data_IF_443308966800
#
_entry.id   IF_443308966800
#
_cell.length_a   1.000
_cell.length_b   1.000
_cell.length_c   1.000
_cell.angle_alpha   90.00
_cell.angle_beta   90.00
_cell.angle_gamma   90.00
#
_symmetry.space_group_name_H-M   'P 1'
#
loop_
_entity.id
_entity.type
_entity.pdbx_description
1 polymer ?
#
# COMPACT_ATOMS: atom_id res chain seq x y z
N UNK A 1 4.43 -19.40 8.93
CA UNK A 1 5.76 -19.19 9.89
C UNK A 1 5.41 -18.26 11.03
N UNK A 2 5.63 -19.42 12.10
CA UNK A 2 5.35 -18.46 13.44
C UNK A 2 5.90 -17.24 14.21
N UNK A 3 5.15 -16.24 14.11
CA UNK A 3 5.77 -15.15 14.44
C UNK A 3 6.94 -15.09 15.17
N UNK A 4 8.07 -14.33 15.45
CA UNK A 4 9.33 -14.33 16.13
C UNK A 4 9.36 -12.77 17.07
N UNK A 5 9.79 -12.79 18.20
CA UNK A 5 10.29 -10.98 18.22
C UNK A 5 10.88 -9.98 17.18
N UNK A 6 11.46 -10.67 16.76
CA UNK A 6 12.09 -9.95 15.29
C UNK A 6 11.00 -9.67 13.97
N UNK A 7 10.20 -10.17 13.91
CA UNK A 7 9.28 -10.54 12.97
C UNK A 7 7.96 -9.73 13.23
N UNK A 8 7.61 -9.35 14.63
CA UNK A 8 6.94 -8.72 15.51
C UNK A 8 7.24 -6.86 15.14
N UNK A 9 8.57 -7.05 15.54
CA UNK A 9 9.34 -5.70 15.69
C UNK A 9 9.36 -4.94 13.89
N UNK A 10 9.51 -5.73 13.29
CA UNK A 10 10.22 -5.79 11.94
C UNK A 10 8.29 -5.28 11.22
N UNK A 11 7.21 -5.63 11.53
CA UNK A 11 5.80 -5.41 11.16
C UNK A 11 5.98 -3.89 11.24
N UNK A 12 5.87 -4.05 13.15
CA UNK A 12 5.88 -2.94 13.60
C UNK A 12 6.34 -1.77 12.76
N UNK A 13 7.38 -1.66 12.40
CA UNK A 13 8.27 -0.93 11.92
C UNK A 13 7.63 -0.19 10.17
N UNK A 14 7.27 -1.33 9.60
CA UNK A 14 6.77 -1.25 8.45
C UNK A 14 5.45 -0.81 8.81
N UNK A 15 4.77 -0.80 9.77
CA UNK A 15 3.09 0.06 9.71
C UNK A 15 3.23 0.97 10.32
N UNK A 16 4.38 1.67 10.91
CA UNK A 16 4.19 2.99 10.99
C UNK A 16 4.35 3.69 10.14
N UNK A 17 5.08 3.08 9.20
CA UNK A 17 4.94 4.23 7.43
C UNK A 17 4.04 4.05 7.06
N UNK A 18 3.55 2.66 6.71
CA UNK A 18 2.66 2.29 5.27
C UNK A 18 1.38 2.81 6.08
N UNK A 19 1.14 2.70 7.89
CA UNK A 19 -0.42 3.05 8.08
C UNK A 19 -0.61 5.06 7.69
N UNK A 20 -0.28 5.53 7.86
CA UNK A 20 -0.04 7.10 7.64
C UNK A 20 -0.15 7.15 6.56
N UNK A 21 0.53 6.45 5.60
CA UNK A 21 0.85 6.75 3.71
C UNK A 21 -0.76 6.46 3.40
N UNK A 22 -1.35 5.03 3.75
CA UNK A 22 -2.39 4.49 3.40
C UNK A 22 -3.86 5.33 3.86
N UNK A 23 -3.68 6.19 4.95
CA UNK A 23 -4.46 7.10 5.45
C UNK A 23 -4.42 8.46 4.34
N UNK A 24 -3.31 8.57 4.15
CA UNK A 24 -3.18 10.14 3.65
C UNK A 24 -3.49 10.15 2.23
N UNK A 25 -2.54 9.34 1.18
CA UNK A 25 -2.53 9.38 -0.14
C UNK A 25 -4.10 8.58 -0.34
N UNK A 26 -4.41 7.36 -0.20
CA UNK A 26 -5.78 7.36 -0.61
C UNK A 26 -6.69 7.92 -0.06
N UNK A 27 -6.75 8.91 0.86
CA UNK A 27 -7.92 10.00 1.58
C UNK A 27 -7.89 11.01 0.81
N UNK A 28 -6.69 11.70 0.17
CA UNK A 28 -6.45 12.87 -0.67
C UNK A 28 -7.28 12.38 -2.05
N UNK A 29 -6.88 11.11 -2.30
CA UNK A 29 -7.71 10.69 -3.40
C UNK A 29 -9.05 10.54 -3.40
N UNK A 30 -9.66 10.23 -2.45
CA UNK A 30 -11.29 10.32 -2.06
C UNK A 30 -11.70 11.64 -2.22
N UNK A 31 -11.15 12.46 -1.52
CA UNK A 31 -11.09 14.27 -1.53
C UNK A 31 -11.86 14.70 -2.76
N UNK A 32 -10.42 14.39 -3.50
CA UNK A 32 -10.81 14.53 -5.11
C UNK A 32 -10.89 13.57 -6.12
N UNK A 33 -11.41 12.22 -5.94
CA UNK A 33 -11.83 11.84 -6.48
C UNK A 33 -12.48 12.51 -7.74
N UNK A 34 -13.45 13.62 -8.37
CA UNK A 34 -13.98 13.58 -9.68
C UNK A 34 -12.77 14.27 -10.24
N UNK A 35 -11.77 15.03 -10.07
CA UNK A 35 -10.35 15.17 -10.67
C UNK A 35 -9.59 14.45 -10.62
N UNK A 36 -9.73 13.10 -10.37
CA UNK A 36 -8.71 12.05 -10.48
C UNK A 36 -8.24 11.32 -11.79
N UNK A 37 -9.69 11.51 -12.69
CA UNK A 37 -9.50 11.23 -13.80
C UNK A 37 -8.73 12.16 -14.97
N UNK A 38 -8.72 13.43 -14.67
CA UNK A 38 -8.16 14.08 -15.53
C UNK A 38 -6.36 14.04 -15.17
N UNK A 39 -6.03 13.86 -13.84
CA UNK A 39 -4.60 13.76 -13.55
C UNK A 39 -4.13 11.98 -14.18
N UNK A 40 -5.50 11.17 -14.22
CA UNK A 40 -4.55 9.83 -14.66
C UNK A 40 -4.22 10.25 -16.56
N UNK A 41 -5.39 10.94 -17.11
CA UNK A 41 -4.95 11.23 -18.75
C UNK A 41 -3.74 11.65 -18.73
N UNK A 42 -3.50 13.06 -18.21
CA UNK A 42 -2.10 13.53 -18.37
C UNK A 42 -1.04 13.16 -17.66
N UNK A 43 -1.01 11.89 -16.95
CA UNK A 43 0.26 10.98 -16.28
C UNK A 43 0.38 9.99 -17.40
N UNK A 44 -0.59 9.46 -18.63
CA UNK A 44 -0.09 8.27 -18.98
C UNK A 44 -0.18 9.71 -20.80
N UNK A 45 0.05 10.65 -21.22
CA UNK A 45 0.19 11.29 -21.86
C UNK A 45 1.82 11.84 -22.52
N UNK A 46 2.71 11.36 -21.31
CA UNK A 46 3.62 11.64 -21.25
C UNK A 46 4.54 10.12 -20.92
N UNK A 47 4.78 9.17 -21.88
CA UNK A 47 5.88 7.68 -21.58
C UNK A 47 6.57 7.62 -20.39
N UNK A 48 7.30 8.69 -20.21
CA UNK A 48 8.16 8.84 -18.59
C UNK A 48 7.53 9.12 -17.93
N UNK A 49 6.50 9.48 -17.80
CA UNK A 49 5.86 9.34 -16.22
C UNK A 49 5.63 7.82 -16.12
N UNK A 50 4.39 6.95 -16.86
CA UNK A 50 4.38 5.64 -16.17
C UNK A 50 5.33 4.69 -16.43
N UNK A 51 6.74 5.14 -17.08
CA UNK A 51 7.96 4.51 -16.51
C UNK A 51 8.53 4.47 -15.45
N UNK A 52 9.16 5.70 -15.41
CA UNK A 52 9.41 6.07 -13.73
C UNK A 52 8.68 5.79 -12.84
N UNK A 53 7.73 6.42 -12.65
CA UNK A 53 6.44 5.84 -11.40
C UNK A 53 6.58 4.05 -11.36
N UNK A 54 6.58 3.47 -12.70
CA UNK A 54 6.72 2.14 -12.98
C UNK A 54 8.05 1.44 -12.13
N UNK A 55 9.54 2.32 -12.55
CA UNK A 55 10.53 2.02 -12.05
C UNK A 55 10.70 2.19 -10.40
N UNK A 56 9.79 3.32 -9.64
CA UNK A 56 9.75 3.59 -8.32
C UNK A 56 8.65 2.72 -7.53
N UNK A 57 7.49 2.13 -8.28
CA UNK A 57 6.71 1.20 -7.32
C UNK A 57 8.17 -0.24 -7.41
N UNK A 58 8.28 -0.69 -8.18
CA UNK A 58 9.19 -2.08 -8.43
C UNK A 58 10.16 -1.60 -7.39
N UNK A 59 10.42 -0.36 -7.35
CA UNK A 59 12.25 -0.74 -6.26
C UNK A 59 11.22 -0.52 -5.01
N UNK A 60 10.58 -0.10 -4.57
CA UNK A 60 9.74 0.23 -3.06
C UNK A 60 9.49 -1.28 -2.72
N UNK A 61 7.94 -1.72 -3.98
CA UNK A 61 7.98 -3.05 -3.83
C UNK A 61 9.25 -4.68 -3.35
N UNK A 62 9.95 -4.30 -4.23
CA UNK A 62 11.83 -4.84 -3.83
C UNK A 62 11.97 -5.00 -2.09
N UNK A 63 11.98 -3.23 -2.17
CA UNK A 63 12.76 -3.28 -0.80
C UNK A 63 11.96 -3.88 0.48
N UNK A 64 9.75 -3.71 0.54
CA UNK A 64 9.22 -4.36 1.12
C UNK A 64 9.36 -6.12 1.10
N UNK A 65 9.60 -6.91 -0.01
CA UNK A 65 9.63 -7.93 -0.28
C UNK A 65 10.57 -8.84 0.49
N UNK A 66 11.99 -7.71 0.08
CA UNK A 66 12.87 -8.43 0.54
C UNK A 66 13.55 -8.11 2.09
N UNK A 67 12.69 -6.76 2.80
CA UNK A 67 13.07 -6.21 4.17
C UNK A 67 12.11 -6.85 5.28
N UNK A 68 11.02 -7.32 4.29
CA UNK A 68 9.26 -7.50 5.28
C UNK A 68 8.95 -9.22 4.34
N UNK A 69 9.72 -10.63 4.74
CA UNK A 69 9.13 -11.80 3.99
C UNK A 69 7.79 -12.12 5.13
N UNK A 70 7.86 -11.50 5.92
CA UNK A 70 6.77 -11.96 6.85
C UNK A 70 5.18 -12.66 6.79
N UNK A 71 4.99 -13.64 6.89
CA UNK A 71 3.42 -13.51 6.70
C UNK A 71 2.44 -14.21 8.32
N UNK A 72 3.09 -13.67 9.18
CA UNK A 72 2.67 -14.53 10.76
C UNK A 72 1.38 -14.08 10.92
N UNK A 73 0.97 -13.17 10.71
CA UNK A 73 -0.22 -12.01 11.25
C UNK A 73 -1.12 -11.05 10.46
N UNK A 74 -2.12 -10.62 10.54
CA UNK A 74 -2.93 -9.92 9.60
C UNK A 74 -2.29 -8.68 9.08
N UNK A 75 -1.34 -7.71 9.99
CA UNK A 75 -0.68 -6.77 9.57
C UNK A 75 0.61 -7.13 8.53
N UNK A 76 1.15 -8.10 9.13
CA UNK A 76 2.22 -8.77 8.67
C UNK A 76 1.97 -9.14 6.76
N UNK A 77 0.50 -9.81 6.62
CA UNK A 77 -0.24 -10.33 5.42
C UNK A 77 -0.53 -9.02 4.78
N UNK A 78 -0.68 -8.16 4.97
CA UNK A 78 -1.24 -6.84 4.64
C UNK A 78 -0.06 -6.27 3.97
N UNK A 79 0.89 -5.94 4.72
CA UNK A 79 2.17 -5.27 3.89
C UNK A 79 2.92 -6.21 3.54
N UNK A 80 3.52 -7.37 3.56
CA UNK A 80 3.67 -8.15 2.23
C UNK A 80 3.10 -8.72 0.97
N UNK A 81 1.74 -8.34 0.93
CA UNK A 81 0.42 -8.34 0.05
C UNK A 81 0.85 -6.77 -0.88
N UNK A 82 1.65 -6.01 0.08
CA UNK A 82 1.30 -4.29 -0.41
C UNK A 82 2.62 -4.45 -1.37
N UNK A 83 4.09 -5.47 -0.82
CA UNK A 83 5.04 -5.08 -1.16
C UNK A 83 5.00 -6.01 -2.54
N UNK A 84 4.22 -7.10 -2.60
CA UNK A 84 3.93 -7.82 -3.87
C UNK A 84 3.18 -7.30 -5.07
N UNK A 85 2.07 -6.51 -4.48
CA UNK A 85 1.16 -5.85 -5.42
C UNK A 85 2.29 -4.55 -6.31
N UNK A 86 2.97 -3.86 -5.35
CA UNK A 86 3.77 -3.01 -5.69
C UNK A 86 4.75 -3.33 -7.03
N UNK A 87 5.25 -4.01 -6.80
CA UNK A 87 6.03 -4.93 -7.55
C UNK A 87 5.63 -5.32 -8.54
N UNK A 88 4.87 -6.05 -9.14
CA UNK A 88 3.83 -6.49 -9.71
C UNK A 88 3.35 -5.14 -10.97
N UNK A 89 2.79 -4.54 -10.48
CA UNK A 89 2.19 -2.80 -10.54
C UNK A 89 3.37 -2.37 -11.47
N UNK A 90 4.05 -2.24 -10.53
CA UNK A 90 5.67 -1.02 -11.46
C UNK A 90 6.19 -1.75 -13.04
N UNK A 91 6.63 -3.13 -12.70
CA UNK A 91 6.64 -4.14 -14.17
C UNK A 91 5.63 -3.93 -15.09
N UNK A 92 4.67 -4.03 -14.33
CA UNK A 92 3.23 -3.92 -15.84
C UNK A 92 3.36 -2.29 -16.06
N UNK A 93 3.30 -1.36 -15.27
CA UNK A 93 3.72 0.17 -15.62
C UNK A 93 4.62 0.06 -16.29
N UNK A 94 6.13 -0.30 -16.48
CA UNK A 94 7.34 -0.27 -17.17
C UNK A 94 6.79 -0.96 -18.58
N UNK A 95 6.56 -2.29 -18.55
CA UNK A 95 6.24 -3.08 -19.62
C UNK A 95 5.11 -2.96 -20.66
N UNK A 96 3.79 -2.63 -20.29
CA UNK A 96 2.84 -2.54 -20.47
C UNK A 96 1.66 -1.16 -19.84
N UNK A 97 2.14 -0.46 -20.21
CA UNK A 97 1.34 0.75 -19.00
C UNK A 97 -0.42 0.62 -19.82
N UNK A 98 -0.30 0.65 -20.93
CA UNK A 98 -1.60 0.61 -22.06
C UNK A 98 -2.35 -0.28 -21.04
N UNK A 99 -2.48 -1.73 -19.81
CA UNK A 99 -3.25 -2.16 -19.20
C UNK A 99 -3.70 -1.49 -17.79
N UNK A 100 -2.61 -0.67 -17.32
CA UNK A 100 -2.91 0.54 -16.65
C UNK A 100 -4.22 1.58 -16.63
N UNK A 101 -3.61 1.90 -17.80
CA UNK A 101 -4.27 3.20 -18.36
C UNK A 101 -5.69 2.35 -18.90
N UNK A 102 -6.07 1.65 -19.40
CA UNK A 102 -7.61 1.00 -19.89
C UNK A 102 -8.14 0.69 -18.47
N UNK A 103 -7.63 0.16 -17.43
CA UNK A 103 -8.25 0.01 -16.02
C UNK A 103 -8.52 1.25 -15.50
N UNK A 104 -8.00 2.50 -15.40
CA UNK A 104 -7.90 4.08 -14.95
C UNK A 104 -9.12 4.40 -15.88
N UNK A 105 -9.34 4.75 -17.01
CA UNK A 105 -10.34 4.87 -17.77
C UNK A 105 -11.38 4.13 -17.56
N UNK A 106 -11.47 2.65 -17.57
CA UNK A 106 -12.88 2.25 -16.92
C UNK A 106 -13.13 2.84 -15.31
N UNK A 107 -12.48 2.89 -14.71
CA UNK A 107 -12.76 3.71 -12.86
C UNK A 107 -13.73 4.57 -13.34
N UNK A 108 -13.67 5.42 -13.96
CA UNK A 108 -13.66 6.81 -14.94
C UNK A 108 -15.90 6.54 -13.97
N UNK A 109 -16.35 5.85 -14.66
CA UNK A 109 -18.04 5.48 -14.82
C UNK A 109 -17.99 4.67 -13.30
N UNK A 110 -17.45 4.09 -13.15
CA UNK A 110 -17.19 3.55 -12.00
C UNK A 110 -16.69 4.33 -10.55
N UNK A 111 -17.22 5.27 -10.46
CA UNK A 111 -17.01 6.17 -9.23
C UNK A 111 -17.79 5.77 -7.90
N UNK A 112 -18.34 5.14 -7.27
CA UNK A 112 -18.74 4.50 -6.17
C UNK A 112 -18.20 3.18 -5.74
N UNK A 113 -17.45 2.47 -6.47
CA UNK A 113 -16.20 1.06 -6.49
C UNK A 113 -15.26 1.71 -6.24
N UNK A 114 -14.59 3.07 -6.97
CA UNK A 114 -13.62 3.44 -6.82
C UNK A 114 -13.23 4.21 -5.51
N UNK A 115 -14.54 4.95 -4.48
CA UNK A 115 -14.54 5.22 -3.76
C UNK A 115 -14.76 4.44 -2.42
N UNK A 116 -15.20 3.01 -3.06
CA UNK A 116 -15.43 2.35 -2.12
C UNK A 116 -13.97 1.54 -2.30
N UNK A 117 -12.81 1.59 -2.68
CA UNK A 117 -11.75 0.68 -2.97
C UNK A 117 -10.50 1.92 -2.15
N UNK A 118 -10.64 2.85 -2.03
CA UNK A 118 -9.79 3.64 -1.59
C UNK A 118 -10.60 3.77 -0.19
N UNK A 119 -11.71 4.00 0.22
CA UNK A 119 -12.29 4.14 1.68
C UNK A 119 -11.78 2.62 2.21
N UNK A 120 -11.48 1.52 1.94
CA UNK A 120 -10.91 0.17 2.42
C UNK A 120 -9.56 0.14 2.58
N UNK A 121 -9.02 1.07 1.88
CA UNK A 121 -6.98 1.32 1.64
C UNK A 121 -7.18 2.59 2.74
N UNK A 122 -8.06 3.37 3.07
CA UNK A 122 -7.68 4.28 3.91
C UNK A 122 -8.14 3.54 5.80
N UNK A 123 -9.18 2.72 6.05
CA UNK A 123 -9.85 1.62 7.10
C UNK A 123 -8.37 0.86 7.20
N UNK A 124 -7.90 0.48 6.20
CA UNK A 124 -6.60 -0.37 6.40
C UNK A 124 -5.69 0.48 7.20
N UNK A 125 -5.39 1.76 6.22
CA UNK A 125 -4.44 2.78 7.12
C UNK A 125 -4.65 2.89 8.43
N UNK A 126 -5.74 3.33 8.51
CA UNK A 126 -6.20 3.29 10.05
C UNK A 126 -5.35 2.42 11.40
N UNK A 127 -6.51 1.00 10.40
CA UNK A 127 -5.56 0.00 11.47
C UNK A 127 -4.81 -0.50 11.57
N UNK A 128 -3.18 -0.46 10.12
CA UNK A 128 -1.71 0.21 10.64
C UNK A 128 -1.25 1.22 11.15
N UNK A 129 -1.52 1.75 11.14
CA UNK A 129 -1.70 3.42 12.44
C UNK A 129 -1.46 2.61 13.36
N UNK A 130 -2.66 2.14 13.76
CA UNK A 130 -3.06 1.98 15.21
C UNK A 130 -2.30 0.61 16.01
N UNK A 131 -1.61 -0.41 14.66
CA UNK A 131 -0.44 -1.29 14.62
C UNK A 131 0.91 -0.64 15.36
N UNK A 132 0.96 0.01 14.19
CA UNK A 132 2.50 0.61 14.54
C UNK A 132 2.84 1.65 15.43
N UNK A 133 1.48 2.55 16.30
CA UNK A 133 1.71 3.47 16.83
C UNK A 133 1.26 3.07 18.13
N UNK A 134 0.06 2.73 18.49
CA UNK A 134 -0.87 2.86 19.72
C UNK A 134 -0.81 0.64 20.39
N UNK A 135 -0.98 -0.23 19.67
CA UNK A 135 -0.86 -1.50 19.93
C UNK A 135 0.55 -1.76 21.00
N UNK A 136 0.11 -2.24 22.44
CA UNK A 136 1.05 -2.83 23.08
C UNK A 136 2.12 -4.09 21.95
N UNK A 137 4.07 -3.93 22.37
CA UNK A 137 4.42 -4.72 21.92
C UNK A 137 4.67 -6.29 22.51
N UNK A 138 4.55 -6.99 22.18
CA UNK A 138 4.51 -8.79 22.60
C UNK A 138 5.19 -9.19 23.80
N UNK A 139 5.96 -8.82 23.45
CA UNK A 139 7.59 -8.64 24.80
C UNK A 139 7.18 -8.23 26.22
N UNK A 140 6.09 -6.84 26.09
CA UNK A 140 5.77 -6.15 27.20
C UNK A 140 4.85 -6.79 28.46
N UNK A 141 4.29 -7.56 27.36
CA UNK A 141 3.00 -8.32 28.29
C UNK A 141 3.62 -9.51 28.56
N UNK A 142 4.94 -10.21 28.36
CA UNK A 142 5.64 -11.29 29.04
C UNK A 142 6.12 -10.82 30.69
N UNK A 143 6.55 -9.47 30.66
CA UNK A 143 7.30 -8.84 31.59
C UNK A 143 6.63 -8.45 32.46
N UNK A 144 5.21 -8.64 32.45
CA UNK A 144 4.84 -7.52 33.68
C UNK A 144 2.76 -8.21 33.33
N UNK A 145 2.78 -9.84 33.67
CA UNK A 145 2.17 -10.54 33.73
C UNK A 145 1.85 -10.68 35.27
N UNK A 146 1.01 -11.48 36.17
CA UNK A 146 0.90 -11.38 37.86
C UNK A 146 2.19 -11.92 38.11
#
# INVERSE_FOLDING_TARGET
MVATPESCARTRAFARVMGPWFVIVPGIILLRAPEMGTFAATFFENQLFPWFAGAQLLFLGLLIIALHPYWSSAPAVIISLFGWILALRGVVLMAAPQLIERGAAASVNLLPLVRFGFGALVAIGLYLTYVGWMAKPVASVAINGP
#
